data_IF_305579659316
#
_entry.id   IF_305579659316
#
_cell.length_a   1.000
_cell.length_b   1.000
_cell.length_c   1.000
_cell.angle_alpha   90.00
_cell.angle_beta   90.00
_cell.angle_gamma   90.00
#
_symmetry.space_group_name_H-M   'P 1'
#
loop_
_entity.id
_entity.type
_entity.pdbx_description
1 polymer ?
#
# COMPACT_ATOMS: atom_id res chain seq x y z
N UNK A 1 9.92 -12.68 -32.86
CA UNK A 1 8.24 -11.78 -31.86
C UNK A 1 8.72 -10.38 -31.33
N UNK A 2 8.15 -10.02 -31.66
CA UNK A 2 8.17 -8.46 -30.81
C UNK A 2 8.15 -8.78 -29.12
N UNK A 3 9.18 -8.60 -28.82
CA UNK A 3 8.87 -8.28 -27.10
C UNK A 3 7.99 -7.37 -27.22
N UNK A 4 6.72 -8.10 -26.04
CA UNK A 4 5.94 -6.71 -25.55
C UNK A 4 6.55 -6.09 -24.56
N UNK A 5 6.00 -4.72 -24.86
CA UNK A 5 6.62 -3.55 -24.49
C UNK A 5 6.13 -3.50 -22.61
N UNK A 6 6.73 -3.26 -22.05
CA UNK A 6 6.42 -2.89 -20.59
C UNK A 6 6.40 -1.48 -20.41
N UNK A 7 4.92 -1.42 -20.34
CA UNK A 7 4.30 0.21 -20.03
C UNK A 7 3.93 0.75 -18.58
N UNK A 8 4.04 -0.61 -17.83
CA UNK A 8 3.40 -0.32 -16.57
C UNK A 8 3.89 -0.38 -15.53
N UNK A 9 3.65 0.70 -14.13
CA UNK A 9 5.02 0.90 -13.52
C UNK A 9 3.61 0.56 -12.16
N UNK A 10 3.80 -0.60 -11.30
CA UNK A 10 3.10 -0.91 -9.48
C UNK A 10 4.21 -0.49 -8.88
N UNK A 11 3.78 0.44 -7.54
CA UNK A 11 4.87 0.81 -6.74
C UNK A 11 3.83 0.43 -5.53
N UNK A 12 4.53 -0.07 -4.35
CA UNK A 12 3.99 0.20 -3.41
C UNK A 12 4.31 1.84 -2.97
N UNK A 13 3.87 2.03 -1.50
CA UNK A 13 3.79 3.25 -0.91
C UNK A 13 4.84 3.04 0.22
N UNK A 14 4.39 2.54 1.88
CA UNK A 14 5.38 2.89 2.65
C UNK A 14 6.63 2.53 3.00
N UNK A 15 7.54 3.02 2.89
CA UNK A 15 8.75 2.08 3.01
C UNK A 15 9.26 2.15 1.66
N UNK A 16 8.37 2.50 0.65
CA UNK A 16 8.91 2.43 -1.33
C UNK A 16 8.96 3.89 -1.79
N UNK A 17 7.81 4.66 -1.71
CA UNK A 17 7.36 5.75 -2.47
C UNK A 17 7.06 7.15 -1.16
N UNK A 18 6.88 6.44 -0.01
CA UNK A 18 7.10 6.97 1.50
C UNK A 18 7.79 6.49 2.54
N UNK A 19 9.05 6.93 1.98
CA UNK A 19 10.02 6.22 3.59
C UNK A 19 9.42 6.79 4.91
N UNK A 20 9.50 6.23 5.85
CA UNK A 20 9.12 6.07 6.88
C UNK A 20 9.61 5.49 8.17
N UNK A 21 9.80 5.39 9.32
CA UNK A 21 9.89 4.76 10.53
C UNK A 21 8.60 4.09 10.99
N UNK A 22 8.56 2.74 10.55
CA UNK A 22 7.25 2.00 10.25
C UNK A 22 6.83 1.67 12.05
N UNK A 23 7.75 1.34 13.44
CA UNK A 23 7.50 1.22 14.25
C UNK A 23 6.92 2.36 14.96
N UNK A 24 7.52 3.83 14.78
CA UNK A 24 6.93 4.91 14.88
C UNK A 24 5.74 5.66 14.29
N UNK A 25 5.37 5.07 13.29
CA UNK A 25 4.23 4.95 12.64
C UNK A 25 2.79 4.25 13.18
N UNK A 26 3.60 2.91 13.46
CA UNK A 26 2.61 2.06 14.14
C UNK A 26 2.25 2.20 15.70
N UNK A 27 3.52 3.06 16.29
CA UNK A 27 2.80 3.18 17.75
C UNK A 27 1.96 4.51 17.66
N UNK A 28 2.29 6.03 16.75
CA UNK A 28 1.72 7.20 16.60
C UNK A 28 0.26 6.81 16.17
N UNK A 29 -0.13 5.72 15.32
CA UNK A 29 -1.36 5.29 15.42
C UNK A 29 -2.15 5.08 15.73
N UNK A 30 -1.62 3.69 16.83
CA UNK A 30 -2.58 3.08 17.97
C UNK A 30 -2.47 4.09 18.78
N UNK A 31 -1.68 4.78 19.13
CA UNK A 31 -2.25 5.95 20.38
C UNK A 31 -3.03 7.10 19.77
N UNK A 32 -3.02 7.16 18.48
CA UNK A 32 -4.14 8.36 18.32
C UNK A 32 -5.58 7.31 18.17
N UNK A 33 -5.70 6.33 17.52
CA UNK A 33 -6.86 5.50 17.74
C UNK A 33 -7.58 5.49 18.84
N UNK A 34 -6.62 5.11 20.13
CA UNK A 34 -7.26 4.74 21.10
C UNK A 34 -7.45 6.13 22.16
N UNK A 35 -6.72 7.19 21.82
CA UNK A 35 -6.83 8.64 21.81
C UNK A 35 -8.15 9.30 21.74
N UNK A 36 -8.65 9.04 20.47
CA UNK A 36 -9.77 9.34 19.98
C UNK A 36 -10.98 8.48 20.32
N UNK A 37 -10.93 7.76 21.09
CA UNK A 37 -11.88 6.71 21.74
C UNK A 37 -12.36 5.79 20.53
N UNK A 38 -11.62 5.30 19.69
CA UNK A 38 -11.98 4.32 18.86
C UNK A 38 -11.72 3.09 19.85
N UNK A 39 -10.91 2.18 20.33
CA UNK A 39 -10.88 1.28 20.95
C UNK A 39 -11.82 1.37 21.97
N UNK A 40 -12.13 1.99 22.32
CA UNK A 40 -13.09 2.02 23.90
C UNK A 40 -14.59 2.27 23.25
N UNK A 41 -14.53 2.33 22.46
CA UNK A 41 -16.21 2.33 21.70
C UNK A 41 -16.17 1.01 20.92
N UNK A 42 -15.17 0.41 20.88
CA UNK A 42 -15.11 -1.03 20.51
C UNK A 42 -15.47 -2.39 21.65
N UNK A 43 -14.70 -1.70 22.63
CA UNK A 43 -14.43 -2.74 23.67
C UNK A 43 -13.80 -1.45 24.65
N UNK A 44 -14.45 -1.47 26.36
CA UNK A 44 -13.64 -0.93 27.26
C UNK A 44 -12.59 -1.46 27.68
N UNK A 45 -12.10 -2.43 27.51
CA UNK A 45 -10.77 -3.67 27.92
C UNK A 45 -10.07 -4.09 26.99
N UNK A 46 -10.89 -4.57 25.83
CA UNK A 46 -10.62 -5.45 24.99
C UNK A 46 -10.64 -4.97 23.67
N UNK A 47 -11.13 -3.51 23.32
CA UNK A 47 -10.98 -2.67 21.88
C UNK A 47 -10.16 -2.77 20.71
N UNK A 48 -8.92 -2.62 21.57
CA UNK A 48 -7.72 -2.68 20.81
C UNK A 48 -7.34 -4.32 20.37
N UNK A 49 -7.43 -5.04 21.11
CA UNK A 49 -7.33 -6.57 20.86
C UNK A 49 -8.92 -6.91 19.54
N UNK A 50 -9.43 -6.64 20.29
CA UNK A 50 -10.74 -6.86 18.76
C UNK A 50 -9.86 -6.00 17.85
N UNK A 51 -9.97 -4.84 17.53
CA UNK A 51 -9.27 -3.93 16.58
C UNK A 51 -8.23 -4.49 15.42
N UNK A 52 -7.13 -5.32 16.17
CA UNK A 52 -5.97 -5.62 15.63
C UNK A 52 -6.72 -7.24 14.87
N UNK A 53 -7.24 -8.21 15.41
CA UNK A 53 -7.78 -9.39 14.89
C UNK A 53 -9.06 -8.95 13.60
N UNK A 54 -9.60 -7.54 13.69
CA UNK A 54 -10.19 -6.94 12.37
C UNK A 54 -9.31 -6.38 11.42
N UNK A 55 -7.59 -6.22 11.89
CA UNK A 55 -6.94 -5.85 10.62
C UNK A 55 -6.27 -7.12 10.13
N UNK A 56 -6.64 -8.39 11.07
CA UNK A 56 -6.07 -9.69 10.45
C UNK A 56 -6.97 -10.32 9.68
N UNK A 57 -8.17 -10.20 10.11
CA UNK A 57 -9.38 -10.53 8.75
C UNK A 57 -8.93 -10.02 7.86
N UNK A 58 -8.65 -8.52 7.68
CA UNK A 58 -8.39 -8.14 6.23
C UNK A 58 -6.98 -8.63 5.62
N UNK A 59 -6.06 -8.83 6.24
CA UNK A 59 -4.99 -9.52 5.99
C UNK A 59 -4.83 -11.21 4.90
N UNK A 60 -5.89 -11.78 5.82
CA UNK A 60 -6.38 -13.15 5.67
C UNK A 60 -7.64 -13.45 4.77
N UNK A 61 -8.42 -12.01 4.00
CA UNK A 61 -9.31 -12.14 3.07
C UNK A 61 -9.08 -13.50 1.99
N UNK A 62 -10.45 -14.09 1.90
CA UNK A 62 -10.07 -14.93 0.69
C UNK A 62 -10.79 -14.17 -1.03
N UNK A 63 -10.97 -13.03 -0.68
CA UNK A 63 -11.55 -12.40 -1.58
C UNK A 63 -13.01 -12.60 -1.76
N UNK A 64 -13.47 -13.01 -0.61
CA UNK A 64 -15.09 -13.26 -0.63
C UNK A 64 -15.73 -11.92 -0.53
N UNK A 65 -15.02 -10.85 0.45
CA UNK A 65 -15.63 -9.19 0.13
C UNK A 65 -14.50 -8.01 0.09
N UNK A 66 -14.94 -7.10 0.42
CA UNK A 66 -14.29 -6.35 0.50
C UNK A 66 -13.10 -6.09 1.57
N UNK A 67 -12.04 -5.85 1.54
CA UNK A 67 -11.01 -5.46 3.29
C UNK A 67 -11.85 -5.07 3.99
N UNK A 68 -12.32 -3.60 3.68
CA UNK A 68 -13.27 -2.91 4.44
C UNK A 68 -14.64 -3.68 5.20
N UNK A 69 -15.08 -4.71 4.84
CA UNK A 69 -16.23 -5.44 5.21
C UNK A 69 -15.90 -6.50 5.51
N UNK A 70 -14.75 -6.95 5.21
CA UNK A 70 -13.84 -8.38 6.47
C UNK A 70 -13.52 -7.59 7.86
N UNK A 71 -12.97 -5.94 7.69
CA UNK A 71 -12.69 -5.40 8.88
C UNK A 71 -14.05 -5.37 10.21
N UNK A 72 -14.56 -4.40 9.10
CA UNK A 72 -16.27 -4.15 10.22
C UNK A 72 -16.84 -5.68 10.15
N UNK A 73 -17.24 -6.74 9.77
CA UNK A 73 -17.99 -7.62 10.06
C UNK A 73 -17.39 -8.82 11.28
N UNK A 74 -15.92 -8.33 11.27
CA UNK A 74 -15.19 -9.32 11.87
C UNK A 74 -15.34 -8.35 13.45
N UNK A 75 -15.11 -7.04 13.60
CA UNK A 75 -15.51 -6.14 14.61
C UNK A 75 -17.05 -6.50 15.23
N UNK A 76 -17.93 -6.29 14.85
CA UNK A 76 -19.64 -6.22 14.76
C UNK A 76 -19.76 -7.84 15.47
N UNK A 77 -18.56 -9.07 14.86
CA UNK A 77 -18.95 -10.54 15.60
C UNK A 77 -18.56 -10.18 16.63
N UNK A 78 -17.22 -9.80 16.86
CA UNK A 78 -16.43 -9.57 18.41
C UNK A 78 -17.72 -8.90 19.61
N UNK A 79 -17.71 -7.63 19.26
CA UNK A 79 -18.16 -6.55 19.80
C UNK A 79 -18.92 -6.30 19.97
N UNK A 80 -20.35 -6.79 18.56
CA UNK A 80 -21.60 -5.81 18.33
C UNK A 80 -21.50 -4.41 17.99
N UNK A 81 -20.49 -3.55 17.78
CA UNK A 81 -20.38 -2.69 17.34
C UNK A 81 -20.33 -2.09 15.91
N UNK A 82 -21.29 -1.57 15.26
CA UNK A 82 -21.46 -1.92 14.19
C UNK A 82 -20.57 -0.54 13.11
N UNK A 83 -19.95 -0.85 11.70
CA UNK A 83 -19.72 0.02 10.95
C UNK A 83 -20.22 1.55 11.36
N UNK A 84 -21.61 1.50 11.41
CA UNK A 84 -22.20 2.65 11.34
C UNK A 84 -21.51 4.04 12.86
N UNK A 85 -21.38 2.92 13.69
CA UNK A 85 -21.37 3.23 15.15
C UNK A 85 -19.98 3.83 15.14
N UNK A 86 -18.75 2.76 14.60
CA UNK A 86 -17.22 3.19 14.58
C UNK A 86 -16.71 4.36 13.33
N UNK A 87 -17.58 4.34 12.30
CA UNK A 87 -16.90 5.42 11.03
C UNK A 87 -16.96 6.91 11.62
N UNK A 88 -17.80 7.06 12.16
CA UNK A 88 -17.59 8.91 12.68
C UNK A 88 -16.33 9.18 13.35
N UNK A 89 -16.05 8.03 13.95
CA UNK A 89 -15.00 8.15 15.42
C UNK A 89 -13.64 7.86 14.29
N UNK A 90 -13.60 6.80 13.16
CA UNK A 90 -12.87 6.77 12.36
C UNK A 90 -12.11 8.00 11.58
N UNK A 91 -13.57 8.47 10.90
CA UNK A 91 -13.25 9.95 10.16
C UNK A 91 -12.47 10.83 10.83
N UNK A 92 -13.24 11.28 12.19
CA UNK A 92 -12.27 12.06 13.18
C UNK A 92 -10.91 11.77 13.40
N UNK A 93 -10.59 10.61 13.09
CA UNK A 93 -9.11 10.60 13.74
C UNK A 93 -8.39 10.57 12.00
N UNK A 94 -9.16 10.05 11.11
CA UNK A 94 -8.71 10.55 9.83
C UNK A 94 -8.33 11.61 9.67
N UNK A 95 -8.98 12.55 10.16
CA UNK A 95 -9.31 14.27 9.72
C UNK A 95 -8.84 14.54 10.67
N UNK A 96 -8.06 14.53 11.98
CA UNK A 96 -7.02 15.03 12.98
C UNK A 96 -5.73 14.42 13.30
N UNK A 97 -6.14 13.64 14.16
CA UNK A 97 -4.89 13.06 14.60
C UNK A 97 -3.59 12.19 13.94
N UNK A 98 -4.23 11.49 12.54
CA UNK A 98 -3.94 11.00 11.66
C UNK A 98 -2.73 11.63 11.08
N UNK A 99 -2.84 12.90 10.53
CA UNK A 99 -2.52 13.76 10.03
C UNK A 99 -1.23 14.51 11.23
N UNK A 100 -0.90 13.85 12.43
CA UNK A 100 0.41 14.06 12.96
C UNK A 100 1.01 13.21 12.99
N UNK A 101 0.57 12.26 12.27
CA UNK A 101 2.01 10.82 11.80
C UNK A 101 2.78 11.18 10.87
N UNK A 102 2.51 11.98 9.81
CA UNK A 102 3.36 12.45 8.73
C UNK A 102 4.88 12.94 9.69
N UNK A 103 4.82 13.11 10.90
CA UNK A 103 6.02 13.09 11.64
C UNK A 103 7.11 12.34 11.45
N UNK A 104 6.47 10.73 11.35
CA UNK A 104 7.53 9.75 11.17
C UNK A 104 7.81 9.51 9.62
N UNK A 105 7.52 10.36 8.41
CA UNK A 105 7.59 10.04 7.24
C UNK A 105 8.81 11.44 6.56
N UNK A 106 9.35 11.09 5.36
CA UNK A 106 10.04 12.19 4.88
C UNK A 106 9.76 12.44 3.50
N UNK A 107 9.94 13.49 2.75
CA UNK A 107 9.76 13.13 1.24
C UNK A 107 11.78 12.63 0.59
N UNK A 108 11.06 11.92 -0.38
CA UNK A 108 12.41 11.17 -0.79
C UNK A 108 12.36 11.63 -2.51
N UNK A 109 13.08 12.63 -2.65
CA UNK A 109 13.45 13.63 -4.16
C UNK A 109 13.28 12.38 -4.88
N UNK A 110 14.57 11.23 -4.84
CA UNK A 110 14.27 10.36 -6.07
C UNK A 110 13.38 9.44 -6.33
N UNK A 111 12.61 9.25 -5.64
CA UNK A 111 11.65 8.57 -5.81
C UNK A 111 10.45 9.57 -6.04
N UNK A 112 10.05 11.12 -6.17
CA UNK A 112 9.29 12.09 -6.81
C UNK A 112 9.48 12.27 -8.17
N UNK A 113 11.03 11.96 -8.51
CA UNK A 113 11.39 12.28 -9.52
C UNK A 113 11.62 11.34 -10.23
N UNK A 114 11.47 9.70 -9.93
CA UNK A 114 11.28 8.38 -10.47
C UNK A 114 9.69 8.66 -10.94
N UNK A 115 8.85 8.88 -10.23
CA UNK A 115 7.14 8.98 -11.16
C UNK A 115 7.34 10.29 -11.72
N UNK A 116 7.71 11.35 -11.77
CA UNK A 116 7.66 12.18 -12.42
C UNK A 116 8.01 11.74 -14.30
N UNK A 117 9.14 11.47 -13.88
CA UNK A 117 10.12 10.61 -15.30
C UNK A 117 8.89 9.85 -16.02
N UNK A 118 8.68 9.16 -14.96
CA UNK A 118 8.11 8.02 -15.59
C UNK A 118 6.59 8.65 -16.73
N UNK A 119 5.89 9.07 -15.51
CA UNK A 119 4.58 10.24 -16.21
C UNK A 119 5.24 10.69 -17.56
N UNK A 120 6.02 11.50 -17.74
CA UNK A 120 6.50 12.22 -19.03
C UNK A 120 6.82 11.45 -20.00
N UNK A 121 7.59 10.40 -19.38
CA UNK A 121 7.59 9.26 -20.67
C UNK A 121 6.20 7.91 -21.09
N UNK A 122 5.31 8.33 -20.58
CA UNK A 122 4.06 7.84 -20.86
C UNK A 122 3.50 6.53 -20.13
N UNK A 123 4.53 6.43 -19.45
CA UNK A 123 4.32 5.05 -18.08
C UNK A 123 2.99 4.80 -17.21
N UNK A 124 2.24 3.89 -17.70
CA UNK A 124 0.92 4.12 -16.09
C UNK A 124 1.40 3.37 -14.96
N UNK A 125 1.26 4.01 -14.21
CA UNK A 125 0.99 4.09 -13.06
C UNK A 125 0.10 3.86 -12.13
N UNK A 126 0.66 2.56 -11.19
CA UNK A 126 -0.53 2.42 -10.21
C UNK A 126 0.39 2.11 -8.70
N UNK A 127 -0.67 2.54 -7.75
CA UNK A 127 -0.84 2.10 -6.52
C UNK A 127 -0.98 1.28 -5.67
N UNK A 128 0.29 -0.31 -5.72
CA UNK A 128 -0.37 -1.22 -5.40
C UNK A 128 0.10 -0.98 -3.53
N UNK A 129 -0.47 -0.29 -2.93
CA UNK A 129 -0.09 -0.48 -1.72
C UNK A 129 -0.80 -1.23 -0.88
N UNK A 130 0.12 -1.83 0.71
CA UNK A 130 -0.78 -2.92 1.55
C UNK A 130 -2.77 -2.18 1.72
N UNK A 131 -4.05 -2.70 1.27
CA UNK A 131 -4.85 -2.13 1.46
C UNK A 131 -5.83 -2.65 2.56
N UNK A 132 -5.08 -2.03 3.84
CA UNK A 132 -5.30 -2.06 5.00
C UNK A 132 -6.10 -0.02 5.79
N UNK A 133 -6.16 0.51 4.73
CA UNK A 133 -6.17 1.67 5.48
C UNK A 133 -7.48 2.43 4.01
N UNK A 134 -8.63 3.27 4.72
CA UNK A 134 -9.28 3.83 4.02
C UNK A 134 -8.52 5.14 2.63
N UNK A 135 -9.20 5.42 1.91
CA UNK A 135 -9.05 6.22 0.80
C UNK A 135 -8.39 7.72 1.88
N UNK A 136 -9.12 7.79 2.43
CA UNK A 136 -8.85 9.10 3.46
C UNK A 136 -7.42 9.41 3.63
N UNK A 137 -7.01 8.22 4.54
CA UNK A 137 -5.92 7.88 4.74
C UNK A 137 -4.75 7.62 4.17
N UNK A 138 -4.53 6.42 2.96
CA UNK A 138 -3.89 6.41 1.41
C UNK A 138 -3.58 7.87 1.13
N UNK A 139 -4.60 8.77 0.58
CA UNK A 139 -4.21 9.75 0.03
C UNK A 139 -3.52 11.03 0.46
N UNK A 140 -3.70 11.02 2.23
CA UNK A 140 -3.34 11.28 3.11
C UNK A 140 -1.21 10.90 2.99
N UNK A 141 -0.97 10.06 3.03
CA UNK A 141 0.12 9.31 2.43
C UNK A 141 0.66 9.94 1.58
N UNK A 142 0.51 9.60 0.66
CA UNK A 142 0.60 10.28 -0.48
C UNK A 142 1.34 11.23 -1.42
N UNK A 143 0.17 12.27 -0.41
CA UNK A 143 0.87 13.63 0.08
C UNK A 143 1.70 13.74 0.35
N UNK A 144 2.18 13.01 1.82
CA UNK A 144 3.50 13.52 2.64
C UNK A 144 4.56 12.91 1.86
N UNK A 145 4.10 12.02 1.05
CA UNK A 145 5.41 11.54 -0.15
C UNK A 145 5.66 12.70 -1.28
N UNK A 146 5.01 13.76 -1.37
CA UNK A 146 5.61 14.99 -2.11
C UNK A 146 5.11 14.87 -3.83
N UNK A 147 4.06 13.57 -3.48
CA UNK A 147 3.40 13.12 -4.61
C UNK A 147 1.63 13.57 -5.02
N UNK A 148 1.23 13.22 -6.21
CA UNK A 148 -0.31 13.72 -5.81
C UNK A 148 -1.35 12.31 -6.31
N UNK A 149 -2.34 12.14 -6.06
CA UNK A 149 -3.42 11.31 -6.35
C UNK A 149 -3.44 11.40 -7.68
N UNK A 150 -3.74 12.23 -8.21
CA UNK A 150 -3.66 12.33 -9.83
C UNK A 150 -2.58 11.53 -10.55
N UNK A 151 -1.17 11.43 -10.10
CA UNK A 151 -0.23 10.91 -10.45
C UNK A 151 -0.09 9.15 -10.73
N UNK A 152 -0.93 8.54 -10.18
CA UNK A 152 -1.65 7.40 -10.36
C UNK A 152 -3.16 6.65 -10.97
N UNK A 153 -2.97 6.07 -11.82
CA UNK A 153 -4.21 5.32 -12.48
C UNK A 153 -5.29 4.84 -11.80
N UNK A 154 -4.63 4.23 -10.80
CA UNK A 154 -5.50 2.95 -9.87
C UNK A 154 -4.42 3.08 -8.48
N UNK A 155 -5.65 3.14 -7.58
CA UNK A 155 -4.98 2.95 -6.29
C UNK A 155 -5.77 2.32 -5.54
N UNK A 156 -4.98 1.40 -4.71
CA UNK A 156 -5.56 0.09 -3.44
C UNK A 156 -5.84 0.71 -2.16
N UNK A 157 -7.22 0.55 -2.09
CA UNK A 157 -7.66 0.97 -0.48
C UNK A 157 -8.16 -0.05 -0.12
N UNK A 158 -9.03 -0.24 1.10
CA UNK A 158 -9.36 -1.10 1.68
C UNK A 158 -11.21 -1.50 1.38
N UNK A 159 -11.71 -0.61 0.35
CA UNK A 159 -12.98 -0.42 0.22
C UNK A 159 -12.64 -1.09 -1.67
N UNK A 160 -11.65 -0.82 -2.19
CA UNK A 160 -11.72 -1.28 -3.42
C UNK A 160 -11.28 -2.51 -3.84
N UNK A 161 -10.46 -3.21 -2.56
CA UNK A 161 -9.83 -4.32 -2.48
C UNK A 161 -10.51 -5.54 -2.02
N UNK A 162 -10.48 -7.37 -2.11
CA UNK A 162 -10.91 -8.09 -1.49
C UNK A 162 -9.60 -9.05 -1.14
N UNK A 163 -8.24 -8.85 -1.26
CA UNK A 163 -7.02 -9.45 -1.19
C UNK A 163 -6.02 -8.44 -0.50
N UNK A 164 -5.32 -9.00 0.03
CA UNK A 164 -3.93 -8.15 0.66
C UNK A 164 -2.60 -8.96 -0.23
N UNK A 165 -1.42 -8.46 -0.39
CA UNK A 165 -0.17 -8.58 -0.32
C UNK A 165 0.22 -9.81 0.86
N UNK A 166 1.05 -10.91 0.43
CA UNK A 166 1.50 -11.73 -0.74
C UNK A 166 0.78 -12.47 -1.41
N UNK A 167 -1.31 -12.41 -1.35
CA UNK A 167 -1.67 -13.01 -2.10
C UNK A 167 -2.11 -12.67 -3.52
N UNK A 168 -1.70 -13.85 -4.29
CA UNK A 168 -1.66 -13.32 -6.01
C UNK A 168 -3.24 -13.01 -6.43
N UNK A 169 -4.33 -13.06 -5.85
CA UNK A 169 -5.51 -12.44 -5.51
C UNK A 169 -5.30 -11.28 -5.87
N UNK A 170 -4.64 -10.32 -5.15
CA UNK A 170 -4.38 -8.68 -4.67
C UNK A 170 -4.24 -8.17 -6.38
N UNK A 171 -3.14 -8.69 -6.68
CA UNK A 171 -2.16 -8.31 -8.10
C UNK A 171 -3.13 -8.56 -9.05
N UNK A 172 -3.93 -9.79 -9.19
CA UNK A 172 -4.97 -10.36 -10.30
C UNK A 172 -5.80 -9.49 -10.75
N UNK A 173 -6.45 -8.83 -9.63
CA UNK A 173 -7.41 -8.26 -9.12
C UNK A 173 -7.12 -7.31 -9.89
N UNK A 174 -6.00 -6.16 -9.63
CA UNK A 174 -5.96 -5.10 -10.35
C UNK A 174 -5.33 -5.27 -11.65
N UNK A 175 -4.97 -6.01 -12.35
CA UNK A 175 -4.35 -6.58 -13.62
C UNK A 175 -5.71 -6.41 -14.64
N UNK A 176 -6.98 -6.81 -13.58
CA UNK A 176 -8.30 -7.68 -14.41
C UNK A 176 -8.76 -6.16 -14.55
N UNK A 177 -9.59 -5.37 -13.19
CA UNK A 177 -9.48 -4.30 -13.47
C UNK A 177 -9.06 -2.79 -14.51
N UNK A 178 -8.11 -3.24 -14.69
CA UNK A 178 -7.18 -2.05 -15.83
C UNK A 178 -6.74 -2.76 -16.68
N UNK A 179 -7.40 -3.92 -17.23
CA UNK A 179 -6.98 -4.89 -18.40
C UNK A 179 -5.68 -4.96 -19.11
N UNK A 180 -4.82 -5.51 -17.78
CA UNK A 180 -3.35 -5.59 -18.11
C UNK A 180 -2.96 -7.00 -18.01
N UNK A 181 -2.12 -7.27 -18.89
CA UNK A 181 -1.14 -8.38 -18.52
C UNK A 181 0.39 -8.33 -17.35
N UNK A 182 0.34 -9.05 -16.65
CA UNK A 182 1.14 -9.30 -16.16
C UNK A 182 2.96 -9.33 -16.55
N UNK A 183 3.01 -9.78 -17.60
CA UNK A 183 3.96 -9.26 -18.67
C UNK A 183 4.58 -8.02 -18.60
N UNK A 184 3.25 -6.97 -18.75
CA UNK A 184 3.75 -5.70 -19.35
C UNK A 184 4.33 -5.37 -18.15
N UNK A 185 4.01 -5.33 -16.91
CA UNK A 185 4.51 -4.63 -15.44
C UNK A 185 5.62 -4.84 -14.57
N UNK A 186 5.92 -3.35 -14.20
CA UNK A 186 6.55 -3.58 -13.49
C UNK A 186 6.13 -3.55 -11.85
N UNK A 187 6.82 -4.41 -10.54
CA UNK A 187 6.77 -4.10 -8.97
C UNK A 187 7.54 -3.42 -8.47
N UNK A 188 7.68 -2.56 -8.23
CA UNK A 188 8.72 -2.15 -7.01
C UNK A 188 8.17 -1.31 -6.01
N UNK A 189 8.39 -2.34 -4.95
CA UNK A 189 8.22 -2.27 -3.60
C UNK A 189 10.08 -2.92 -2.76
N UNK A 190 9.64 -2.96 -1.39
CA UNK A 190 10.90 -2.58 -0.69
C UNK A 190 10.47 -3.93 0.45
N UNK A 191 9.60 -5.02 0.38
CA UNK A 191 9.18 -5.80 1.07
C UNK A 191 9.37 -6.89 0.25
N UNK A 192 10.50 -7.89 0.40
CA UNK A 192 11.07 -9.02 -0.15
C UNK A 192 9.84 -10.00 -0.22
N UNK A 193 8.90 -10.25 0.19
CA UNK A 193 7.93 -11.88 0.33
C UNK A 193 6.44 -10.60 -0.55
N UNK A 194 5.98 -9.45 0.35
CA UNK A 194 4.62 -8.66 -0.27
C UNK A 194 4.78 -8.32 -1.67
N UNK A 195 5.69 -7.85 -2.01
CA UNK A 195 5.97 -6.78 -3.21
C UNK A 195 6.34 -7.97 -3.96
N UNK A 196 7.55 -8.35 -3.97
CA UNK A 196 7.63 -9.43 -4.90
C UNK A 196 7.12 -10.77 -5.27
N UNK A 197 6.21 -11.30 -4.08
CA UNK A 197 4.82 -12.04 -5.28
C UNK A 197 4.53 -11.62 -6.06
N UNK A 198 4.05 -10.33 -6.80
CA UNK A 198 3.58 -10.42 -8.04
C UNK A 198 4.91 -10.87 -9.21
N UNK A 199 5.88 -11.33 -8.92
CA UNK A 199 6.81 -12.08 -9.63
C UNK A 199 6.26 -13.19 -10.39
N UNK A 200 6.05 -14.20 -9.15
CA UNK A 200 4.86 -15.06 -9.79
C UNK A 200 4.06 -15.44 -10.49
N UNK A 201 3.34 -13.76 -10.94
CA UNK A 201 2.30 -14.11 -12.37
C UNK A 201 2.85 -13.07 -13.33
N UNK A 202 4.47 -12.95 -13.55
CA UNK A 202 4.98 -12.43 -14.51
C UNK A 202 5.73 -10.83 -14.84
N UNK A 203 5.17 -10.28 -13.44
CA UNK A 203 5.83 -9.12 -13.55
C UNK A 203 7.59 -9.18 -13.24
N UNK A 204 8.29 -8.10 -13.85
CA UNK A 204 9.88 -7.68 -13.62
C UNK A 204 9.83 -6.80 -12.17
N UNK A 205 10.23 -7.66 -11.14
CA UNK A 205 10.60 -7.13 -9.81
C UNK A 205 11.39 -5.95 -9.37
N UNK A 206 11.44 -4.87 -9.15
CA UNK A 206 12.52 -4.24 -8.56
C UNK A 206 12.46 -3.71 -7.04
N UNK A 207 13.40 -4.62 -6.08
CA UNK A 207 12.98 -4.71 -4.86
C UNK A 207 14.44 -3.15 -4.44
N UNK A 208 13.43 -2.97 -3.40
CA UNK A 208 14.19 -1.43 -3.28
C UNK A 208 14.72 -1.78 -2.06
N UNK A 209 16.29 -1.45 -1.65
CA UNK A 209 17.03 -1.88 -0.99
C UNK A 209 17.03 -0.95 0.43
N UNK A 210 16.59 0.33 0.42
CA UNK A 210 16.20 1.33 1.66
C UNK A 210 14.66 0.84 1.80
N UNK A 211 14.82 0.63 3.13
CA UNK A 211 13.49 0.25 4.23
C UNK A 211 13.61 -1.04 3.96
N UNK A 212 14.38 -2.14 3.41
CA UNK A 212 14.30 -3.36 3.10
C UNK A 212 13.33 -4.06 4.12
N UNK A 213 12.46 -5.01 3.89
CA UNK A 213 11.97 -5.92 4.90
C UNK A 213 11.82 -7.10 3.90
N UNK A 214 12.05 -8.17 5.36
CA UNK A 214 13.16 -9.29 4.62
C UNK A 214 13.90 -9.44 4.30
N UNK A 215 15.01 -10.42 3.31
CA UNK A 215 16.02 -10.93 3.27
C UNK A 215 16.24 -11.07 1.42
N UNK A 216 16.83 -9.90 1.46
CA UNK A 216 17.27 -9.45 0.34
C UNK A 216 18.18 -10.94 -0.45
N UNK A 217 18.49 -11.51 -0.11
CA UNK A 217 19.10 -13.29 -0.61
C UNK A 217 18.33 -14.50 -0.81
N UNK A 218 17.01 -13.88 -0.64
CA UNK A 218 15.77 -14.92 -0.84
C UNK A 218 14.66 -14.40 -1.90
N UNK A 219 14.83 -13.20 -2.57
CA UNK A 219 14.06 -12.80 -3.54
C UNK A 219 15.67 -13.30 -4.82
N UNK A 220 14.55 -13.95 -6.11
CA UNK A 220 16.11 -14.49 -7.35
C UNK A 220 15.03 -13.95 -8.22
N UNK A 221 16.24 -13.25 -9.46
CA UNK A 221 15.28 -12.84 -10.77
C UNK A 221 14.42 -11.42 -10.93
N UNK A 222 14.98 -10.23 -9.74
CA UNK A 222 14.39 -9.22 -9.73
C UNK A 222 15.37 -8.33 -9.74
N UNK A 223 15.30 -7.26 -10.43
CA UNK A 223 16.69 -6.01 -10.13
C UNK A 223 16.24 -5.97 -8.36
N UNK A 224 17.61 -5.44 -8.03
CA UNK A 224 17.98 -4.44 -6.61
C UNK A 224 18.26 -3.46 -6.74
N UNK A 225 18.19 -2.15 -5.85
CA UNK A 225 18.69 -0.93 -6.10
C UNK A 225 18.12 -0.07 -4.62
N UNK A 226 19.01 0.98 -4.49
CA UNK A 226 18.52 1.99 -3.78
C UNK A 226 17.80 2.95 -4.51
N UNK A 227 17.75 4.38 -4.06
CA UNK A 227 16.63 5.55 -4.66
C UNK A 227 17.24 6.05 -6.22
N UNK A 228 18.76 6.03 -6.13
CA UNK A 228 19.47 6.45 -7.33
C UNK A 228 19.69 5.71 -8.13
N UNK A 229 19.66 4.40 -7.86
CA UNK A 229 19.64 3.15 -8.97
C UNK A 229 18.24 2.94 -10.07
N UNK A 230 16.98 3.07 -8.99
CA UNK A 230 15.70 3.32 -10.01
C UNK A 230 15.95 4.16 -10.47
N UNK A 231 15.91 5.67 -10.17
CA UNK A 231 15.86 6.22 -10.63
C UNK A 231 16.93 6.66 -11.99
N UNK A 232 18.50 6.14 -11.82
CA UNK A 232 18.81 5.82 -13.42
C UNK A 232 18.42 5.09 -13.97
N UNK A 233 17.81 4.22 -13.78
CA UNK A 233 17.29 2.77 -14.38
C UNK A 233 15.87 3.45 -15.15
N UNK A 234 15.20 4.31 -14.08
CA UNK A 234 13.70 4.61 -15.18
C UNK A 234 14.28 6.11 -15.84
N UNK A 235 15.15 6.99 -15.38
CA UNK A 235 15.73 7.50 -16.98
C UNK A 235 16.43 7.25 -18.18
N UNK A 236 16.67 6.21 -18.53
CA UNK A 236 17.26 5.12 -18.97
C UNK A 236 16.44 4.29 -19.96
N UNK A 237 15.15 4.24 -19.40
CA UNK A 237 13.80 3.47 -20.11
C UNK A 237 13.50 4.59 -21.47
N UNK A 238 12.72 3.81 -22.50
CA UNK A 238 12.37 4.40 -23.91
C UNK A 238 10.95 5.55 -23.47
N UNK A 239 10.28 6.41 -24.48
CA UNK A 239 9.13 6.79 -24.03
C UNK A 239 8.41 5.37 -24.88
N UNK A 240 7.12 5.49 -24.11
CA UNK A 240 5.84 4.57 -24.44
C UNK A 240 5.16 5.54 -25.54
#
# INVERSE_FOLDING_TARGET
MVGQIRDTFFFDLDGTLLPLDMDAFLEAYYIGITKRGVCESIHITDGMEMFQKAVYAMIGNDGSMTNQQAFFETLEALSGTTMEQLMPLMDDFYAGEFKTIKNCTYVEEDAVQTVKILKEKGYRLVLATQPLFPQTATNQRIEWSGLCIDDFEYISYYDNSHYCKPSPGYFTEILDKLDLSAEQCYMVGNDARDDMSAMALGFEGYLLTNHLIGEIGKVTGCKKGDYSELLNLVKNLPRI
#
